data_IF_811826812717
#
_entry.id   IF_811826812717
#
_cell.length_a   1.000
_cell.length_b   1.000
_cell.length_c   1.000
_cell.angle_alpha   90.00
_cell.angle_beta   90.00
_cell.angle_gamma   90.00
#
_symmetry.space_group_name_H-M   'P 1'
#
loop_
_entity.id
_entity.type
_entity.pdbx_description
1 polymer ?
#
# COMPACT_ATOMS: atom_id res chain seq x y z
N UNK A 1 23.77 28.31 0.29
CA UNK A 1 22.41 29.37 0.09
C UNK A 1 22.17 29.55 -1.48
N UNK A 2 21.49 29.02 -1.99
CA UNK A 2 20.93 29.69 -3.27
C UNK A 2 20.35 31.26 -3.57
N UNK A 3 21.11 31.56 -4.43
CA UNK A 3 20.75 33.70 -4.48
C UNK A 3 19.33 33.13 -5.08
N UNK A 4 18.31 33.89 -4.90
CA UNK A 4 17.19 33.90 -5.70
C UNK A 4 17.39 34.51 -6.83
N UNK A 5 18.53 35.50 -6.82
CA UNK A 5 18.51 36.72 -8.55
C UNK A 5 19.09 35.57 -9.52
N UNK A 6 19.75 34.39 -9.33
CA UNK A 6 20.24 33.27 -10.33
C UNK A 6 19.36 32.91 -10.86
N UNK A 7 18.36 32.20 -9.84
CA UNK A 7 17.32 31.75 -10.55
C UNK A 7 15.77 32.29 -11.53
N UNK A 8 15.64 33.74 -11.15
CA UNK A 8 15.17 34.42 -12.45
C UNK A 8 15.73 34.27 -13.63
N UNK A 9 16.65 34.42 -13.38
CA UNK A 9 17.21 34.60 -14.87
C UNK A 9 17.17 33.06 -15.91
N UNK A 10 17.04 32.47 -14.92
CA UNK A 10 16.91 30.68 -15.93
C UNK A 10 15.46 30.20 -16.43
N UNK A 11 15.16 30.45 -17.41
CA UNK A 11 13.77 30.06 -18.30
C UNK A 11 13.81 28.86 -18.22
N UNK A 12 12.46 27.82 -18.12
CA UNK A 12 12.75 26.31 -18.34
C UNK A 12 12.77 26.18 -19.64
N UNK A 13 12.23 27.20 -20.53
CA UNK A 13 12.44 27.05 -22.22
C UNK A 13 13.85 27.06 -22.36
N UNK A 14 14.86 27.49 -21.72
CA UNK A 14 16.23 27.63 -22.05
C UNK A 14 16.45 26.10 -21.66
N UNK A 15 16.36 25.34 -21.09
CA UNK A 15 17.60 24.45 -20.46
C UNK A 15 16.29 23.51 -21.54
N UNK A 16 14.92 23.54 -21.87
CA UNK A 16 14.95 22.62 -22.85
C UNK A 16 14.98 22.42 -24.43
N UNK A 17 15.24 23.68 -24.94
CA UNK A 17 16.03 24.55 -26.12
C UNK A 17 17.41 23.99 -25.96
N UNK A 18 18.20 23.53 -24.73
CA UNK A 18 19.14 22.86 -24.77
C UNK A 18 19.95 21.72 -24.45
N UNK A 19 18.92 20.76 -24.16
CA UNK A 19 18.34 19.76 -24.62
C UNK A 19 18.70 19.32 -25.82
N UNK A 20 17.26 19.61 -26.70
CA UNK A 20 16.62 19.65 -27.88
C UNK A 20 18.28 19.73 -28.71
N UNK A 21 18.71 21.15 -28.53
CA UNK A 21 20.45 20.72 -29.31
C UNK A 21 21.05 19.88 -29.55
N UNK A 22 21.04 19.67 -27.91
CA UNK A 22 22.34 18.39 -27.32
C UNK A 22 21.95 17.17 -28.57
N UNK A 23 20.47 16.96 -28.16
CA UNK A 23 20.65 15.68 -28.88
C UNK A 23 20.16 15.93 -30.42
N UNK A 24 19.65 16.92 -31.08
CA UNK A 24 19.57 17.42 -32.48
C UNK A 24 21.11 17.35 -33.02
N UNK A 25 22.01 18.05 -32.37
CA UNK A 25 23.42 18.22 -33.18
C UNK A 25 22.77 19.29 -34.11
N UNK A 26 21.98 20.00 -34.56
CA UNK A 26 21.67 20.90 -35.22
C UNK A 26 20.59 21.67 -35.51
N UNK A 27 20.79 22.93 -35.45
CA UNK A 27 19.81 23.98 -34.51
C UNK A 27 18.32 24.29 -35.61
N UNK A 28 18.69 23.93 -36.73
CA UNK A 28 17.23 24.05 -37.78
C UNK A 28 16.62 22.61 -37.37
N UNK A 29 17.05 21.53 -37.35
CA UNK A 29 16.66 19.97 -36.54
C UNK A 29 15.57 20.40 -34.83
N UNK A 30 16.43 21.40 -34.05
CA UNK A 30 16.04 21.72 -32.74
C UNK A 30 14.86 22.28 -32.80
N UNK A 31 15.19 23.85 -33.57
CA UNK A 31 14.09 24.56 -34.13
C UNK A 31 13.16 23.73 -34.62
N UNK A 32 12.65 23.13 -35.60
CA UNK A 32 11.43 21.98 -35.97
C UNK A 32 10.36 21.35 -35.01
N UNK A 33 11.73 20.61 -34.13
CA UNK A 33 11.15 19.71 -33.53
C UNK A 33 10.30 20.63 -32.13
N UNK A 34 10.35 21.76 -32.04
CA UNK A 34 10.26 23.09 -30.81
C UNK A 34 8.98 23.49 -31.29
N UNK A 35 9.23 23.82 -32.21
CA UNK A 35 7.89 24.24 -33.59
C UNK A 35 8.56 26.04 -33.32
N UNK A 36 9.57 26.40 -33.11
CA UNK A 36 10.01 27.04 -33.43
C UNK A 36 11.03 27.66 -34.55
N UNK A 37 11.52 29.13 -34.42
CA UNK A 37 12.22 29.81 -35.86
C UNK A 37 13.68 29.22 -35.70
N UNK A 38 14.35 29.19 -36.57
CA UNK A 38 16.58 28.80 -36.03
C UNK A 38 16.53 30.24 -35.53
N UNK A 39 15.83 31.44 -35.69
CA UNK A 39 16.53 32.55 -34.96
C UNK A 39 16.12 32.71 -32.89
N UNK A 40 15.08 31.69 -33.22
CA UNK A 40 14.45 32.07 -31.91
C UNK A 40 15.23 31.15 -31.44
N UNK A 41 15.40 30.18 -31.40
CA UNK A 41 16.64 29.19 -30.99
C UNK A 41 17.82 29.57 -30.91
N UNK A 42 18.43 30.59 -31.80
CA UNK A 42 19.84 30.73 -31.79
C UNK A 42 19.60 32.10 -30.85
N UNK A 43 18.61 32.51 -30.68
CA UNK A 43 18.69 33.64 -29.58
C UNK A 43 18.77 32.74 -28.18
N UNK A 44 17.64 32.19 -28.01
CA UNK A 44 18.10 31.29 -26.46
C UNK A 44 19.43 30.71 -26.66
N UNK A 45 19.91 29.84 -27.41
CA UNK A 45 21.77 29.50 -27.20
C UNK A 45 22.41 30.88 -26.88
N UNK A 46 22.17 32.10 -27.34
CA UNK A 46 22.76 33.44 -26.67
C UNK A 46 23.03 33.48 -25.36
N UNK A 47 21.42 33.39 -24.90
CA UNK A 47 21.26 33.83 -23.26
C UNK A 47 21.91 32.83 -22.95
N UNK A 48 21.85 31.81 -22.89
CA UNK A 48 21.94 30.44 -22.10
C UNK A 48 24.14 30.37 -22.37
N UNK A 49 24.40 30.99 -23.26
CA UNK A 49 26.16 31.22 -23.54
C UNK A 49 26.82 32.68 -22.55
N UNK A 50 25.48 33.55 -22.44
CA UNK A 50 26.03 34.38 -21.70
C UNK A 50 25.72 34.35 -20.00
N UNK A 51 24.67 33.40 -19.54
CA UNK A 51 24.58 32.90 -18.18
C UNK A 51 25.70 31.79 -17.76
N UNK A 52 26.14 30.96 -18.62
CA UNK A 52 26.58 29.85 -18.10
C UNK A 52 28.27 30.12 -18.65
N UNK A 53 28.12 31.51 -19.06
CA UNK A 53 29.91 31.76 -19.58
C UNK A 53 30.16 31.00 -20.54
N UNK A 54 29.67 29.79 -21.54
CA UNK A 54 30.40 29.12 -22.20
C UNK A 54 29.82 28.92 -23.23
N UNK A 55 30.57 28.62 -24.84
CA UNK A 55 29.86 28.69 -26.28
C UNK A 55 28.79 27.49 -26.06
N UNK A 56 28.69 26.75 -25.71
CA UNK A 56 27.88 25.80 -24.62
C UNK A 56 28.04 24.40 -26.64
N UNK A 57 28.28 25.65 -27.30
CA UNK A 57 27.78 23.87 -28.93
C UNK A 57 28.56 25.12 -30.02
N UNK A 58 29.54 24.31 -30.38
CA UNK A 58 30.73 24.98 -31.72
C UNK A 58 30.09 24.28 -32.78
N UNK A 59 29.93 25.24 -33.86
CA UNK A 59 29.90 25.38 -35.19
C UNK A 59 30.38 24.28 -35.68
N UNK A 60 29.48 23.53 -36.88
CA UNK A 60 30.63 22.06 -37.47
C UNK A 60 29.68 22.41 -38.80
N UNK A 61 30.65 21.95 -40.23
CA UNK A 61 30.27 21.65 -41.04
C UNK A 61 28.38 21.01 -41.56
N UNK A 62 28.28 20.00 -40.36
CA UNK A 62 27.31 18.98 -40.58
C UNK A 62 26.33 19.31 -39.39
N UNK A 63 26.32 20.93 -38.34
CA UNK A 63 25.68 20.86 -37.40
C UNK A 63 26.51 21.45 -36.43
N UNK A 64 26.04 21.20 -35.28
CA UNK A 64 27.31 21.72 -34.26
C UNK A 64 27.35 20.82 -33.21
N UNK A 65 28.89 20.70 -32.37
CA UNK A 65 29.03 20.03 -31.55
C UNK A 65 29.18 20.91 -30.12
N UNK A 66 29.20 19.90 -28.72
CA UNK A 66 28.53 19.71 -27.77
C UNK A 66 30.72 20.60 -27.20
N UNK A 67 30.25 21.43 -26.23
CA UNK A 67 31.73 21.58 -25.05
C UNK A 67 31.70 20.68 -24.35
N UNK A 68 32.69 20.79 -23.73
CA UNK A 68 32.80 19.40 -22.30
C UNK A 68 32.04 20.00 -21.46
N UNK A 69 31.57 21.61 -21.17
CA UNK A 69 30.74 21.72 -20.35
C UNK A 69 29.26 21.88 -20.52
N UNK A 70 29.15 21.43 -21.93
CA UNK A 70 27.44 21.26 -22.36
C UNK A 70 27.48 19.88 -21.95
N UNK A 71 28.55 18.82 -22.06
CA UNK A 71 28.07 17.55 -22.00
C UNK A 71 28.08 17.13 -20.28
N UNK A 72 28.83 18.21 -19.76
CA UNK A 72 28.77 18.15 -18.14
C UNK A 72 27.49 18.40 -17.70
N UNK A 73 26.80 19.42 -18.58
CA UNK A 73 25.36 19.62 -18.02
C UNK A 73 24.24 18.77 -18.24
N UNK A 74 24.60 17.67 -19.37
CA UNK A 74 23.79 17.13 -20.21
C UNK A 74 22.75 16.49 -19.09
N UNK A 75 23.61 15.97 -17.68
CA UNK A 75 22.27 14.59 -16.92
C UNK A 75 21.80 15.85 -16.28
N UNK A 76 22.48 16.45 -15.32
CA UNK A 76 21.73 17.59 -14.53
C UNK A 76 20.64 18.43 -14.94
N UNK A 77 20.48 18.60 -16.01
CA UNK A 77 19.64 19.52 -16.87
C UNK A 77 17.98 18.28 -17.64
N UNK A 78 18.66 17.02 -17.68
CA UNK A 78 17.95 16.06 -18.03
C UNK A 78 17.02 15.91 -16.56
N UNK A 79 17.89 15.97 -15.40
CA UNK A 79 16.79 15.54 -14.13
C UNK A 79 16.52 16.76 -13.88
N UNK A 80 16.46 17.77 -14.03
CA UNK A 80 15.55 18.86 -13.74
C UNK A 80 14.50 18.96 -14.33
N UNK A 81 14.82 18.93 -15.68
CA UNK A 81 12.82 18.80 -16.86
C UNK A 81 12.38 17.41 -16.38
N UNK A 82 13.21 16.86 -15.64
CA UNK A 82 11.90 15.05 -15.38
C UNK A 82 11.43 15.87 -14.49
N UNK A 83 12.19 16.44 -13.46
CA UNK A 83 11.26 16.91 -12.05
C UNK A 83 10.09 17.67 -12.43
N UNK A 84 10.60 18.62 -13.78
CA UNK A 84 9.28 20.00 -13.78
C UNK A 84 8.36 18.94 -14.65
N UNK A 85 8.25 18.28 -15.38
CA UNK A 85 7.29 17.32 -16.23
C UNK A 85 6.70 16.70 -14.94
N UNK A 86 7.22 16.06 -13.92
CA UNK A 86 6.43 15.11 -12.93
C UNK A 86 5.89 16.35 -12.08
N UNK A 87 6.08 17.21 -11.80
CA UNK A 87 5.05 18.27 -11.27
C UNK A 87 4.10 18.69 -12.20
N UNK A 88 4.33 19.04 -13.42
CA UNK A 88 2.79 19.28 -14.39
C UNK A 88 1.97 18.34 -14.49
N UNK A 89 2.43 17.18 -14.71
CA UNK A 89 1.95 15.79 -14.75
C UNK A 89 1.48 15.32 -13.82
N UNK A 90 1.48 15.71 -12.15
CA UNK A 90 1.13 15.74 -10.56
C UNK A 90 -0.47 17.05 -10.99
N UNK A 91 -0.21 17.74 -11.70
CA UNK A 91 -1.59 19.13 -11.86
C UNK A 91 -2.38 18.59 -13.04
N UNK A 92 -2.23 17.45 -13.49
CA UNK A 92 -3.31 17.07 -14.69
C UNK A 92 -4.32 15.81 -14.54
N UNK A 93 -4.96 15.66 -15.10
CA UNK A 93 -6.04 14.64 -14.65
C UNK A 93 -5.60 13.49 -14.49
N UNK A 94 -5.53 12.47 -12.66
CA UNK A 94 -5.35 11.55 -13.05
C UNK A 94 -5.68 10.47 -13.82
N UNK A 95 -4.56 9.95 -14.54
CA UNK A 95 -5.19 8.41 -15.60
C UNK A 95 -3.91 7.84 -14.53
N UNK A 96 -4.88 6.59 -14.44
CA UNK A 96 -4.35 5.75 -13.63
C UNK A 96 -2.91 4.95 -14.54
N UNK A 97 -3.14 5.02 -16.20
CA UNK A 97 -2.30 3.97 -16.80
C UNK A 97 -1.06 4.85 -17.36
N UNK A 98 -0.98 5.84 -16.93
CA UNK A 98 0.65 7.30 -17.06
C UNK A 98 0.68 7.47 -15.92
N UNK A 99 0.27 7.69 -15.01
CA UNK A 99 0.66 7.95 -13.72
C UNK A 99 1.86 7.08 -12.98
N UNK A 100 3.00 8.49 -12.86
CA UNK A 100 3.77 7.88 -11.91
C UNK A 100 3.77 8.49 -10.82
N UNK A 101 3.37 7.91 -9.43
CA UNK A 101 3.67 7.81 -8.01
C UNK A 101 3.72 7.05 -7.11
N UNK A 102 3.78 7.03 -6.03
CA UNK A 102 3.86 6.06 -4.53
C UNK A 102 2.52 6.50 -3.88
N UNK A 103 2.31 5.41 -3.61
CA UNK A 103 0.94 5.51 -2.47
C UNK A 103 1.75 4.73 -1.01
N UNK A 104 1.04 5.41 0.10
CA UNK A 104 1.36 4.79 1.67
C UNK A 104 -0.04 4.51 1.73
N UNK A 105 0.04 2.80 1.92
CA UNK A 105 -1.13 2.28 2.66
C UNK A 105 -0.26 2.05 3.81
N UNK A 106 -1.93 1.73 4.96
CA UNK A 106 -1.46 1.42 6.23
C UNK A 106 -2.19 0.07 6.06
N UNK A 107 -1.69 -1.38 6.93
CA UNK A 107 -2.73 -1.92 7.43
C UNK A 107 -1.96 -3.10 8.74
N UNK A 108 -2.63 -3.63 8.87
CA UNK A 108 -2.37 -4.79 10.01
C UNK A 108 -2.14 -6.01 8.94
N UNK A 109 -0.75 -6.62 9.93
CA UNK A 109 -0.43 -7.65 8.95
C UNK A 109 -1.26 -8.65 8.25
N UNK A 110 -2.11 -8.97 8.59
CA UNK A 110 -3.46 -10.04 8.75
C UNK A 110 -4.22 -9.20 7.78
N UNK A 111 -4.22 -8.34 8.14
CA UNK A 111 -5.29 -7.42 6.70
C UNK A 111 -4.95 -7.69 5.40
N UNK A 112 -3.57 -6.89 5.46
CA UNK A 112 -2.63 -6.80 4.16
C UNK A 112 -2.69 -7.87 3.02
N UNK A 113 -2.34 -9.63 3.96
CA UNK A 113 -2.63 -10.98 3.63
C UNK A 113 -3.49 -10.60 2.43
N UNK A 114 -4.83 -10.11 2.63
CA UNK A 114 -6.04 -10.38 2.10
C UNK A 114 -6.06 -9.72 0.93
N UNK A 115 -5.82 -8.28 0.48
CA UNK A 115 -5.79 -7.79 -0.42
C UNK A 115 -4.57 -7.24 -1.02
N UNK A 116 -3.58 -7.22 -0.69
CA UNK A 116 -2.25 -6.96 -1.27
C UNK A 116 -1.56 -8.15 -2.88
N UNK A 117 -2.17 -9.11 -2.18
CA UNK A 117 -1.65 -9.91 -3.78
C UNK A 117 -2.87 -9.33 -4.76
N UNK A 118 -3.99 -9.38 -4.76
CA UNK A 118 -5.21 -8.88 -5.76
C UNK A 118 -4.75 -7.45 -6.41
N UNK A 119 -4.78 -6.49 -5.54
CA UNK A 119 -3.96 -5.16 -5.51
C UNK A 119 -3.05 -5.20 -6.12
N UNK A 120 -2.03 -5.86 -6.51
CA UNK A 120 -0.56 -5.84 -7.20
C UNK A 120 -0.87 -6.43 -8.36
N UNK A 121 -1.68 -7.44 -8.72
CA UNK A 121 -2.21 -8.10 -9.93
C UNK A 121 -3.23 -7.15 -10.86
N UNK A 122 -4.06 -6.83 -9.97
CA UNK A 122 -4.60 -4.97 -10.63
C UNK A 122 -3.89 -4.08 -11.05
N UNK A 123 -3.04 -3.33 -10.62
CA UNK A 123 -1.51 -2.56 -10.76
C UNK A 123 -1.07 -2.65 -11.52
N UNK A 124 -0.42 -4.10 -11.92
CA UNK A 124 0.36 -4.27 -12.95
C UNK A 124 -0.61 -4.39 -14.51
N UNK A 125 -1.75 -4.59 -14.24
CA UNK A 125 -2.75 -4.18 -15.74
C UNK A 125 -3.04 -2.41 -15.84
N UNK A 126 -3.69 -2.04 -14.72
CA UNK A 126 -4.23 -0.59 -14.80
C UNK A 126 -3.58 0.46 -14.41
N UNK A 127 -2.42 0.21 -13.81
CA UNK A 127 -1.31 1.21 -13.01
C UNK A 127 -0.30 0.78 -13.14
N UNK A 128 0.52 0.72 -14.03
CA UNK A 128 1.58 -0.28 -14.07
C UNK A 128 3.25 0.30 -13.59
N UNK A 129 3.11 1.99 -13.65
CA UNK A 129 4.16 2.98 -13.07
C UNK A 129 3.68 3.44 -11.74
N UNK A 130 2.70 3.13 -10.89
CA UNK A 130 2.11 3.37 -9.70
C UNK A 130 3.25 2.05 -8.47
N UNK A 131 3.76 2.61 -7.56
CA UNK A 131 4.34 1.94 -6.89
C UNK A 131 3.86 2.19 -5.34
N UNK A 132 3.33 0.98 -4.35
CA UNK A 132 3.01 0.70 -2.99
C UNK A 132 3.97 0.60 -2.04
N UNK A 133 3.79 1.70 -1.01
CA UNK A 133 4.55 1.58 0.46
C UNK A 133 3.56 0.99 1.18
N UNK A 134 3.84 -0.22 1.85
CA UNK A 134 3.01 -1.03 2.75
C UNK A 134 3.99 -0.89 4.34
N UNK A 135 2.86 0.02 4.96
CA UNK A 135 3.36 0.40 6.47
C UNK A 135 2.14 -0.77 7.79
N UNK A 136 3.50 -1.04 8.44
CA UNK A 136 2.46 -2.20 9.27
C UNK A 136 1.82 -1.69 10.22
N UNK A 137 0.49 -1.23 10.19
CA UNK A 137 -0.25 -0.90 11.06
C UNK A 137 -0.60 -1.89 13.08
N UNK A 138 -0.40 -1.40 13.77
CA UNK A 138 -0.89 -1.97 14.99
C UNK A 138 -1.30 -1.44 15.92
N UNK A 139 -2.70 -1.90 16.46
CA UNK A 139 -3.58 -1.70 17.42
C UNK A 139 -2.75 -1.04 18.36
N UNK A 140 -3.15 0.32 19.33
CA UNK A 140 -2.84 0.84 20.59
C UNK A 140 -3.87 0.30 21.49
N UNK A 141 -3.94 -0.83 22.25
CA UNK A 141 -4.17 -1.54 22.71
C UNK A 141 -4.68 -0.95 24.55
N UNK A 142 -3.40 -0.44 24.74
CA UNK A 142 -2.72 0.18 26.58
C UNK A 142 -3.75 0.77 27.02
N UNK A 143 -4.81 0.09 27.79
CA UNK A 143 -6.15 0.28 28.36
C UNK A 143 -6.99 1.21 28.01
N UNK A 144 -6.80 1.59 26.54
CA UNK A 144 -7.83 2.17 25.89
C UNK A 144 -9.58 1.59 25.56
N UNK A 145 -10.11 2.59 25.32
CA UNK A 145 -11.53 2.17 24.48
C UNK A 145 -11.17 1.48 22.69
N UNK A 146 -12.14 0.49 22.53
CA UNK A 146 -11.82 -0.12 21.38
C UNK A 146 -12.30 0.73 20.33
N UNK A 147 -12.66 2.42 20.56
CA UNK A 147 -12.85 2.93 19.82
C UNK A 147 -11.70 4.05 19.49
N UNK A 148 -10.26 4.13 19.99
CA UNK A 148 -9.20 4.84 20.35
C UNK A 148 -8.24 3.90 19.99
N UNK A 149 -8.32 2.84 19.25
CA UNK A 149 -7.20 1.56 18.99
C UNK A 149 -6.32 2.36 17.73
N UNK A 150 -6.98 3.33 17.27
CA UNK A 150 -6.85 3.50 15.54
C UNK A 150 -5.99 5.49 15.83
N UNK A 151 -6.45 5.94 16.69
CA UNK A 151 -6.64 7.20 17.13
C UNK A 151 -4.90 7.55 16.28
N UNK A 152 -3.95 6.97 16.19
CA UNK A 152 -2.31 7.45 15.71
C UNK A 152 -2.59 7.28 14.20
N UNK A 153 -2.82 5.75 13.88
CA UNK A 153 -3.45 6.16 12.21
C UNK A 153 -4.22 7.12 11.43
N UNK A 154 -5.57 7.54 12.64
CA UNK A 154 -6.23 8.48 12.14
C UNK A 154 -5.43 9.95 11.80
N UNK A 155 -4.52 10.51 13.08
CA UNK A 155 -3.78 11.54 13.21
C UNK A 155 -2.57 11.31 11.91
N UNK A 156 -2.30 9.94 11.48
CA UNK A 156 -1.17 10.12 10.12
C UNK A 156 -2.06 10.70 8.97
N UNK A 157 -3.36 9.79 8.55
CA UNK A 157 -3.91 9.87 7.62
C UNK A 157 -3.65 11.33 7.70
N UNK A 158 -4.69 12.12 8.83
CA UNK A 158 -5.14 13.69 9.06
C UNK A 158 -3.78 14.42 8.23
N UNK A 159 -2.67 14.69 9.17
CA UNK A 159 -1.35 14.66 8.74
C UNK A 159 -1.04 14.14 7.26
N UNK A 160 -1.45 13.53 6.35
CA UNK A 160 -0.90 13.12 4.91
C UNK A 160 -0.19 12.41 5.19
N UNK A 161 0.78 11.93 6.04
CA UNK A 161 1.91 11.15 6.19
C UNK A 161 1.97 9.12 5.81
N UNK A 162 0.11 9.27 5.87
CA UNK A 162 -0.26 7.93 5.47
C UNK A 162 -1.38 8.47 4.46
N UNK A 163 -1.73 7.75 3.33
CA UNK A 163 -2.64 8.15 2.08
C UNK A 163 -4.09 7.43 2.44
N UNK A 164 -3.78 6.15 2.56
CA UNK A 164 -4.97 5.35 2.85
C UNK A 164 -4.72 4.53 4.09
N UNK A 165 -6.14 3.75 4.51
CA UNK A 165 -5.33 2.51 5.86
C UNK A 165 -6.87 1.33 5.41
N UNK A 166 -5.83 0.68 5.53
CA UNK A 166 -6.95 -0.52 5.96
C UNK A 166 -6.84 -1.72 6.99
N UNK A 167 -8.32 -1.17 7.72
CA UNK A 167 -8.09 -1.47 9.49
C UNK A 167 -9.80 -1.95 10.16
N UNK A 168 -9.81 -2.54 10.81
CA UNK A 168 -11.07 -2.88 11.52
C UNK A 168 -11.23 -1.56 12.54
N UNK A 169 -11.95 -0.72 12.00
CA UNK A 169 -12.91 0.07 12.58
C UNK A 169 -14.42 0.38 12.20
N UNK A 170 -15.16 0.74 13.42
CA UNK A 170 -16.35 0.23 13.27
C UNK A 170 -17.36 1.74 12.58
N UNK A 171 -16.74 2.87 13.04
CA UNK A 171 -17.46 4.18 12.33
C UNK A 171 -16.53 5.01 13.32
N UNK A 172 -15.62 5.63 12.12
CA UNK A 172 -14.31 6.37 12.00
C UNK A 172 -15.16 7.54 11.34
N UNK A 173 -14.22 8.96 12.62
CA UNK A 173 -14.57 10.53 12.54
C UNK A 173 -15.26 10.93 10.92
N UNK A 174 -16.17 11.53 11.28
CA UNK A 174 -17.09 12.41 10.00
C UNK A 174 -16.13 12.95 9.01
N UNK A 175 -14.65 13.11 9.38
CA UNK A 175 -14.11 13.64 8.55
C UNK A 175 -13.19 12.87 7.57
N UNK A 176 -13.58 11.82 7.89
CA UNK A 176 -12.67 10.54 6.70
C UNK A 176 -13.83 10.19 6.23
N UNK A 177 -13.66 9.78 4.85
CA UNK A 177 -13.86 8.53 3.84
C UNK A 177 -13.91 7.57 4.45
N UNK A 178 -14.65 6.26 4.60
CA UNK A 178 -14.86 4.97 4.73
C UNK A 178 -15.52 4.48 3.66
N UNK A 179 -15.13 2.84 3.44
CA UNK A 179 -15.62 1.81 2.82
C UNK A 179 -15.42 0.54 3.10
N UNK A 180 -16.70 -0.25 4.10
CA UNK A 180 -16.72 -1.59 3.93
C UNK A 180 -16.23 -2.44 3.08
N UNK A 181 -15.73 -3.06 3.64
CA UNK A 181 -14.65 -4.56 2.63
C UNK A 181 -15.23 -5.47 3.02
N UNK A 182 -15.17 -5.94 4.34
CA UNK A 182 -15.65 -7.39 5.24
C UNK A 182 -15.83 -7.13 6.20
N UNK A 183 -16.09 -8.05 7.04
CA UNK A 183 -16.62 -7.89 8.16
C UNK A 183 -15.33 -9.69 9.03
N UNK A 184 -14.21 -9.17 9.49
CA UNK A 184 -13.45 -9.66 10.05
C UNK A 184 -13.98 -10.31 11.63
N UNK A 185 -14.04 -11.77 11.60
CA UNK A 185 -13.97 -12.63 13.11
C UNK A 185 -13.22 -13.63 13.25
N UNK A 186 -13.32 -14.45 14.19
CA UNK A 186 -11.84 -14.75 15.01
C UNK A 186 -11.89 -16.19 14.69
N UNK A 187 -10.92 -17.08 14.35
CA UNK A 187 -11.01 -18.68 14.98
C UNK A 187 -10.02 -18.93 15.30
N UNK A 188 -9.62 -20.45 16.71
CA UNK A 188 -8.89 -20.93 16.39
C UNK A 188 -8.34 -21.57 15.90
N UNK A 189 -7.06 -21.70 16.00
CA UNK A 189 -6.41 -21.90 14.62
C UNK A 189 -5.04 -23.24 15.29
N UNK A 190 -5.24 -24.19 14.85
CA UNK A 190 -3.89 -25.17 15.62
C UNK A 190 -3.50 -25.92 14.46
N UNK A 191 -2.16 -26.66 14.00
CA UNK A 191 -1.79 -27.61 13.36
C UNK A 191 -2.72 -28.93 13.26
N UNK A 192 -2.88 -30.02 12.01
CA UNK A 192 -3.51 -30.81 11.46
C UNK A 192 -3.81 -31.69 12.77
N UNK A 193 -4.48 -32.39 13.35
CA UNK A 193 -4.39 -33.21 14.53
C UNK A 193 -4.54 -33.02 15.65
N UNK A 194 -4.13 -31.97 15.50
CA UNK A 194 -4.22 -31.19 17.02
C UNK A 194 -5.40 -32.06 17.94
N UNK A 195 -5.39 -32.10 19.02
CA UNK A 195 -6.51 -32.51 19.59
C UNK A 195 -7.51 -32.18 20.22
N UNK A 196 -7.39 -30.55 20.30
CA UNK A 196 -8.71 -29.72 20.34
C UNK A 196 -9.55 -29.34 19.31
N UNK A 197 -9.26 -29.85 17.82
CA UNK A 197 -9.65 -29.59 16.86
C UNK A 197 -11.13 -30.73 17.07
N UNK A 198 -10.91 -32.30 17.56
CA UNK A 198 -11.54 -33.20 17.76
C UNK A 198 -12.70 -32.72 19.00
N UNK A 199 -12.51 -32.33 20.20
CA UNK A 199 -13.33 -31.76 21.05
C UNK A 199 -13.26 -30.15 21.39
N UNK A 200 -14.00 -29.34 20.74
CA UNK A 200 -13.27 -27.80 21.12
C UNK A 200 -14.56 -27.34 21.92
N UNK A 201 -14.30 -27.34 23.11
CA UNK A 201 -15.25 -26.67 24.15
C UNK A 201 -14.24 -25.47 24.49
N UNK A 202 -14.85 -24.74 25.61
CA UNK A 202 -14.04 -23.80 26.35
C UNK A 202 -13.06 -24.18 27.13
N UNK A 203 -13.48 -25.56 28.09
CA UNK A 203 -13.01 -26.25 29.14
C UNK A 203 -11.23 -26.62 28.33
N UNK A 204 -11.75 -27.48 27.12
CA UNK A 204 -10.62 -27.80 26.43
C UNK A 204 -9.73 -26.70 26.09
N UNK A 205 -10.52 -25.55 25.64
CA UNK A 205 -9.59 -24.40 25.04
C UNK A 205 -8.63 -23.77 26.04
N UNK A 206 -8.92 -23.41 27.26
CA UNK A 206 -8.38 -23.48 28.51
C UNK A 206 -7.48 -23.76 29.28
N UNK A 207 -7.44 -25.26 28.69
CA UNK A 207 -6.12 -26.07 29.41
C UNK A 207 -5.00 -25.72 27.92
N UNK A 208 -5.04 -25.35 27.22
CA UNK A 208 -3.93 -25.81 26.03
C UNK A 208 -3.13 -24.51 26.19
N UNK A 209 -1.98 -24.84 25.58
CA UNK A 209 -0.85 -23.75 25.22
C UNK A 209 -1.16 -22.73 24.42
N UNK A 210 -1.20 -21.36 24.50
CA UNK A 210 -1.62 -20.55 23.45
C UNK A 210 -0.91 -19.83 23.60
N UNK A 211 -0.92 -19.03 21.66
CA UNK A 211 0.36 -18.50 21.24
C UNK A 211 -0.50 -17.35 21.18
N UNK A 212 -0.31 -15.80 21.06
CA UNK A 212 -1.12 -14.95 21.23
C UNK A 212 0.42 -13.89 20.29
N UNK A 213 -0.54 -13.51 19.38
CA UNK A 213 0.49 -11.98 18.47
C UNK A 213 0.24 -10.94 19.09
N UNK A 214 1.50 -10.32 19.94
CA UNK A 214 1.60 -8.94 20.04
C UNK A 214 3.05 -8.03 20.00
N UNK A 215 3.23 -7.03 19.06
CA UNK A 215 4.20 -6.37 18.90
C UNK A 215 5.20 -6.36 19.77
N UNK A 216 4.44 -5.78 21.46
CA UNK A 216 5.22 -5.39 22.08
C UNK A 216 5.89 -6.66 23.01
N UNK A 217 5.19 -7.88 22.85
CA UNK A 217 5.56 -8.98 23.90
C UNK A 217 4.33 -9.18 24.87
N UNK A 218 3.55 -8.14 24.89
CA UNK A 218 2.39 -8.39 26.00
C UNK A 218 2.00 -9.45 25.19
N UNK A 219 1.27 -10.22 26.81
CA UNK A 219 0.89 -11.58 27.06
C UNK A 219 -0.74 -11.38 27.38
N UNK A 220 -1.24 -9.92 27.34
CA UNK A 220 -2.60 -9.81 27.72
C UNK A 220 -3.16 -9.04 25.60
N UNK A 221 -4.19 -9.59 25.57
CA UNK A 221 -5.21 -9.73 24.40
C UNK A 221 -6.94 -9.12 24.11
N UNK A 222 -7.42 -9.26 23.40
CA UNK A 222 -8.74 -9.41 22.99
C UNK A 222 -9.35 -10.13 23.96
N UNK A 223 -9.20 -11.46 23.83
CA UNK A 223 -9.40 -12.65 24.30
C UNK A 223 -9.35 -12.92 25.76
N UNK A 224 -8.63 -12.68 26.01
CA UNK A 224 -7.74 -12.16 27.33
C UNK A 224 -8.77 -11.50 28.07
N UNK A 225 -9.07 -10.10 27.88
CA UNK A 225 -9.84 -9.76 28.04
C UNK A 225 -11.54 -10.49 28.22
N UNK A 226 -12.21 -10.79 27.23
CA UNK A 226 -12.98 -11.01 27.50
C UNK A 226 -13.42 -12.69 28.20
N UNK A 227 -12.07 -13.19 28.45
CA UNK A 227 -11.99 -14.56 29.36
C UNK A 227 -12.01 -13.71 31.01
N UNK A 228 -11.34 -12.64 31.12
CA UNK A 228 -11.73 -12.29 32.46
C UNK A 228 -12.97 -11.87 32.86
N UNK A 229 -13.85 -11.05 31.66
CA UNK A 229 -15.36 -10.89 32.42
C UNK A 229 -16.03 -11.91 32.70
N UNK A 230 -15.42 -12.94 32.70
CA UNK A 230 -15.89 -14.65 32.97
C UNK A 230 -15.55 -15.22 33.66
N UNK A 231 -14.64 -14.20 34.31
CA UNK A 231 -13.47 -15.48 35.92
C UNK A 231 -13.11 -16.06 35.00
N UNK A 232 -12.39 -15.92 33.73
CA UNK A 232 -11.62 -17.05 33.49
C UNK A 232 -10.41 -16.93 32.77
N UNK A 233 -9.10 -17.95 33.01
CA UNK A 233 -7.89 -17.14 32.25
C UNK A 233 -7.34 -18.28 31.61
N UNK A 234 -6.48 -17.68 30.54
CA UNK A 234 -5.75 -19.09 29.84
C UNK A 234 -4.17 -18.71 29.69
N UNK A 235 -2.96 -19.73 29.94
CA UNK A 235 -1.98 -19.86 29.50
C UNK A 235 -1.17 -19.28 28.25
N UNK A 236 -1.08 -18.11 28.16
CA UNK A 236 -0.45 -17.90 26.98
C UNK A 236 1.33 -18.47 26.90
N UNK A 237 1.72 -19.37 26.21
CA UNK A 237 3.40 -19.81 26.21
C UNK A 237 4.07 -19.28 25.52
N UNK A 238 3.66 -18.52 24.56
CA UNK A 238 4.49 -17.78 23.64
C UNK A 238 3.74 -16.65 22.86
N UNK A 239 4.49 -15.45 22.88
CA UNK A 239 3.72 -14.34 22.15
C UNK A 239 4.93 -14.00 20.81
N UNK A 240 4.08 -13.93 20.15
CA UNK A 240 4.87 -13.51 18.74
C UNK A 240 4.71 -12.09 17.54
N UNK A 241 5.53 -11.37 17.03
CA UNK A 241 4.96 -9.90 16.65
C UNK A 241 3.99 -9.83 15.61
N UNK A 242 4.14 -10.75 14.75
CA UNK A 242 2.63 -10.32 13.96
C UNK A 242 2.38 -12.22 13.60
N UNK A 243 1.10 -12.07 13.04
CA UNK A 243 0.27 -13.33 12.14
C UNK A 243 1.25 -13.94 11.33
N UNK A 244 2.07 -13.59 10.59
CA UNK A 244 2.87 -14.61 9.78
C UNK A 244 3.43 -15.30 10.47
N UNK A 245 4.56 -14.85 11.40
CA UNK A 245 5.07 -15.81 12.52
C UNK A 245 4.03 -16.79 12.67
N UNK A 246 3.07 -16.45 13.58
CA UNK A 246 1.90 -17.08 13.91
C UNK A 246 1.58 -18.61 13.37
N UNK A 247 1.35 -17.79 11.91
CA UNK A 247 0.92 -19.17 11.27
C UNK A 247 2.24 -20.29 10.87
N UNK A 248 3.34 -20.01 10.77
CA UNK A 248 4.91 -20.59 10.96
C UNK A 248 4.61 -21.17 11.95
N UNK A 249 4.72 -20.82 13.42
CA UNK A 249 4.92 -21.46 14.46
C UNK A 249 4.01 -22.31 14.93
N UNK A 250 2.44 -22.19 14.61
CA UNK A 250 1.54 -23.15 14.71
C UNK A 250 1.51 -24.24 13.92
N UNK A 251 2.26 -24.36 12.53
CA UNK A 251 2.40 -25.73 12.01
C UNK A 251 3.33 -26.46 12.86
N UNK A 252 4.46 -26.15 13.29
CA UNK A 252 5.32 -26.89 13.88
C UNK A 252 5.43 -27.31 15.33
N UNK A 253 4.17 -26.66 16.07
CA UNK A 253 3.90 -26.73 17.82
C UNK A 253 2.57 -27.63 17.99
N UNK A 254 2.33 -27.31 18.93
CA UNK A 254 1.05 -28.38 19.79
C UNK A 254 0.49 -26.64 20.52
N UNK A 255 0.98 -25.78 20.06
CA UNK A 255 0.39 -24.31 20.74
C UNK A 255 -1.05 -24.37 19.91
N UNK A 256 -1.92 -23.66 20.47
CA UNK A 256 -3.18 -23.26 19.66
C UNK A 256 -2.37 -21.17 19.41
N UNK A 257 -3.30 -20.88 18.75
CA UNK A 257 -3.71 -19.51 18.46
C UNK A 257 -5.30 -19.19 18.49
N UNK A 258 -5.59 -17.69 18.57
CA UNK A 258 -6.83 -17.18 18.16
C UNK A 258 -6.69 -16.22 17.02
N UNK A 259 -6.82 -16.64 15.49
CA UNK A 259 -6.74 -15.56 14.86
C UNK A 259 -7.60 -15.37 13.79
N UNK A 260 -7.51 -14.27 13.03
CA UNK A 260 -8.24 -13.81 11.56
C UNK A 260 -8.44 -14.59 11.14
N UNK A 261 -9.90 -14.92 11.05
CA UNK A 261 -10.79 -16.10 9.85
C UNK A 261 -10.29 -16.29 8.26
N UNK A 262 -10.02 -14.76 7.98
CA UNK A 262 -9.71 -14.61 6.40
C UNK A 262 -8.18 -14.86 6.18
N UNK A 263 -7.90 -14.74 7.42
CA UNK A 263 -6.05 -15.02 7.41
C UNK A 263 -5.93 -16.80 7.33
N UNK A 264 -6.48 -17.23 8.20
CA UNK A 264 -6.00 -18.63 8.16
C UNK A 264 -7.14 -19.39 7.13
N UNK A 265 -8.16 -18.98 6.73
CA UNK A 265 -8.47 -19.14 5.69
C UNK A 265 -7.77 -19.31 4.24
N UNK A 266 -6.85 -18.55 4.14
CA UNK A 266 -6.47 -18.27 2.98
C UNK A 266 -4.65 -18.98 2.51
N UNK A 267 -4.17 -19.59 4.25
CA UNK A 267 -3.08 -19.98 4.38
C UNK A 267 -3.14 -21.45 5.45
N UNK A 268 -4.08 -21.86 5.48
CA UNK A 268 -4.50 -22.97 6.07
C UNK A 268 -3.84 -24.20 5.44
N UNK A 269 -4.13 -24.13 4.24
CA UNK A 269 -3.71 -25.33 3.45
C UNK A 269 -1.98 -25.28 3.18
N UNK A 270 -1.38 -24.30 2.91
CA UNK A 270 -0.06 -24.00 2.92
C UNK A 270 0.58 -24.38 3.91
N UNK A 271 -0.05 -24.13 5.49
CA UNK A 271 0.15 -24.53 6.59
C UNK A 271 0.01 -25.85 7.44
N UNK A 272 -0.77 -26.06 6.71
CA UNK A 272 -1.44 -27.52 6.94
C UNK A 272 -2.24 -27.24 8.50
N UNK A 273 -2.81 -26.08 8.55
CA UNK A 273 -3.82 -25.93 9.75
C UNK A 273 -4.88 -26.15 9.73
N UNK A 274 -5.76 -26.46 10.76
CA UNK A 274 -6.86 -26.80 11.24
C UNK A 274 -7.74 -25.30 11.82
N UNK A 275 -9.06 -25.46 11.52
CA UNK A 275 -9.62 -24.53 13.17
C UNK A 275 -10.82 -24.81 13.36
N UNK A 276 -11.56 -24.41 14.64
CA UNK A 276 -12.42 -24.63 15.60
C UNK A 276 -12.93 -23.24 15.64
N UNK A 277 -14.13 -23.06 16.22
CA UNK A 277 -14.78 -21.64 16.82
C UNK A 277 -13.96 -21.26 17.75
N UNK A 278 -14.34 -19.93 17.82
CA UNK A 278 -13.68 -19.78 19.55
C UNK A 278 -14.67 -19.79 20.89
N UNK A 279 -15.19 -20.34 21.62
CA UNK A 279 -15.75 -20.90 22.45
C UNK A 279 -16.29 -19.87 23.16
N UNK A 280 -16.34 -18.46 23.18
CA UNK A 280 -16.90 -17.29 23.11
C UNK A 280 -17.46 -16.20 22.45
N UNK A 281 -18.63 -15.65 22.72
CA UNK A 281 -19.32 -14.76 22.20
C UNK A 281 -18.64 -13.71 21.58
N UNK A 282 -18.52 -13.60 19.93
CA UNK A 282 -17.64 -13.02 19.41
C UNK A 282 -18.26 -12.41 18.27
N UNK A 283 -18.30 -10.96 18.21
CA UNK A 283 -19.36 -9.79 17.32
C UNK A 283 -17.50 -9.70 16.55
N UNK A 284 -18.07 -9.87 14.48
CA UNK A 284 -17.46 -9.47 13.82
C UNK A 284 -16.81 -7.94 13.69
N UNK A 285 -16.05 -7.63 13.75
CA UNK A 285 -15.22 -6.20 13.21
C UNK A 285 -15.24 -5.81 11.95
N UNK A 286 -16.16 -4.46 11.36
CA UNK A 286 -15.93 -4.69 9.81
C UNK A 286 -14.99 -3.95 10.00
N UNK A 287 -13.87 -4.28 8.64
CA UNK A 287 -12.86 -3.89 8.15
C UNK A 287 -13.39 -2.65 6.93
N UNK A 288 -12.70 -1.71 6.84
CA UNK A 288 -12.66 -0.83 6.37
C UNK A 288 -11.30 0.17 5.27
N UNK A 289 -11.27 0.60 4.29
CA UNK A 289 -10.44 1.42 3.49
C UNK A 289 -10.98 2.71 4.19
N UNK A 290 -10.11 3.33 4.78
CA UNK A 290 -9.96 4.84 5.53
C UNK A 290 -9.02 5.48 4.57
N UNK A 291 -9.76 6.87 4.44
CA UNK A 291 -8.94 8.10 4.27
C UNK A 291 -9.43 9.65 4.21
N UNK A 292 -8.89 10.49 4.65
CA UNK A 292 -8.92 11.66 5.04
C UNK A 292 -10.00 12.46 4.04
N UNK A 293 -11.06 13.33 4.31
CA UNK A 293 -11.79 13.51 2.94
C UNK A 293 -10.91 14.77 2.55
N UNK A 294 -10.40 15.14 3.00
CA UNK A 294 -9.51 16.44 2.23
C UNK A 294 -8.26 15.69 1.53
N UNK A 295 -7.90 14.47 1.61
CA UNK A 295 -6.95 13.53 1.02
C UNK A 295 -7.53 13.56 -0.33
N UNK A 296 -9.07 12.73 -0.18
CA UNK A 296 -9.65 12.06 -1.42
C UNK A 296 -10.03 13.36 -2.20
N UNK A 297 -9.92 14.52 -2.21
CA UNK A 297 -9.99 15.85 -3.09
C UNK A 297 -8.81 15.46 -4.47
N UNK A 298 -7.42 14.60 -3.81
CA UNK A 298 -6.25 13.85 -5.21
C UNK A 298 -7.63 12.90 -5.95
N UNK A 299 -7.32 12.93 -7.09
CA UNK A 299 -7.87 11.70 -7.60
C UNK A 299 -7.36 10.57 -7.85
N UNK A 300 -5.98 11.01 -7.53
CA UNK A 300 -4.89 9.37 -7.40
C UNK A 300 -5.46 8.64 -6.18
N UNK A 301 -5.78 9.46 -4.95
CA UNK A 301 -6.12 8.98 -3.74
C UNK A 301 -7.57 8.27 -3.90
N UNK A 302 -8.41 8.90 -4.26
CA UNK A 302 -10.03 8.49 -4.66
C UNK A 302 -9.81 7.02 -5.74
N UNK A 303 -9.22 7.53 -6.73
CA UNK A 303 -9.10 5.73 -7.53
C UNK A 303 -8.39 5.16 -6.92
N UNK A 304 -7.38 4.65 -5.62
CA UNK A 304 -6.66 3.99 -5.33
C UNK A 304 -7.35 3.04 -3.96
N UNK A 305 -8.17 4.19 -3.46
CA UNK A 305 -9.36 3.88 -2.65
C UNK A 305 -10.40 3.22 -3.12
N UNK A 306 -10.99 3.45 -3.84
CA UNK A 306 -12.22 2.65 -4.91
C UNK A 306 -11.36 1.34 -5.58
N UNK A 307 -10.03 1.19 -5.67
CA UNK A 307 -9.46 -0.33 -6.27
C UNK A 307 -9.31 -0.93 -4.74
N UNK A 308 -9.07 -0.85 -4.44
CA UNK A 308 -8.58 -1.38 -2.79
C UNK A 308 -10.07 -1.93 -2.40
N UNK A 309 -11.48 -1.18 -2.41
CA UNK A 309 -12.45 -1.88 -2.71
C UNK A 309 -13.38 -2.69 -3.51
N UNK A 310 -12.39 -2.80 -4.77
CA UNK A 310 -12.81 -3.82 -5.71
C UNK A 310 -12.11 -4.77 -5.89
N UNK A 311 -10.84 -5.09 -5.40
CA UNK A 311 -9.98 -6.26 -5.52
C UNK A 311 -10.30 -7.05 -4.31
N UNK A 312 -11.20 -6.59 -3.08
CA UNK A 312 -11.22 -7.22 -2.47
C UNK A 312 -13.01 -7.82 -2.66
N UNK A 313 -13.87 -6.89 -3.19
CA UNK A 313 -15.40 -7.28 -3.90
C UNK A 313 -15.23 -8.43 -4.79
N UNK A 314 -14.47 -8.65 -5.84
CA UNK A 314 -14.11 -9.79 -6.51
C UNK A 314 -13.82 -10.84 -5.95
N UNK A 315 -12.83 -11.10 -4.59
CA UNK A 315 -12.39 -12.18 -4.16
C UNK A 315 -13.33 -12.81 -3.34
N UNK A 316 -14.28 -11.98 -2.60
CA UNK A 316 -15.54 -12.40 -2.19
C UNK A 316 -16.51 -13.21 -3.00
N UNK A 317 -17.14 -12.61 -4.15
CA UNK A 317 -17.50 -13.68 -4.88
C UNK A 317 -17.47 -14.57 -5.87
N UNK A 318 -16.54 -15.14 -6.20
CA UNK A 318 -15.29 -15.87 -6.30
C UNK A 318 -15.30 -17.06 -5.40
N UNK A 319 -15.08 -17.40 -4.04
CA UNK A 319 -15.39 -17.91 -2.75
C UNK A 319 -16.71 -18.51 -2.74
N UNK A 320 -17.62 -17.63 -2.70
CA UNK A 320 -19.54 -18.02 -2.40
C UNK A 320 -19.39 -18.75 -3.44
N UNK A 321 -19.66 -18.65 -4.88
CA UNK A 321 -19.36 -19.61 -5.83
C UNK A 321 -19.10 -20.58 -6.19
N UNK A 322 -17.76 -20.92 -5.51
CA UNK A 322 -16.82 -21.86 -5.39
C UNK A 322 -17.89 -23.13 -4.01
N UNK A 323 -18.26 -22.46 -3.02
CA UNK A 323 -18.76 -23.26 -2.29
C UNK A 323 -19.83 -23.72 -2.51
N UNK A 324 -21.23 -23.11 -3.37
CA UNK A 324 -22.30 -24.10 -3.88
C UNK A 324 -22.09 -25.11 -5.02
N UNK A 325 -20.73 -25.11 -5.66
CA UNK A 325 -20.64 -26.51 -6.71
C UNK A 325 -19.64 -27.41 -6.37
N UNK A 326 -19.58 -27.12 -4.31
CA UNK A 326 -18.88 -28.14 -4.02
C UNK A 326 -20.18 -29.22 -3.24
N UNK A 327 -21.16 -27.97 -2.52
CA UNK A 327 -22.39 -28.31 -2.25
C UNK A 327 -23.05 -29.59 -2.99
N UNK A 328 -23.17 -29.28 -4.25
CA UNK A 328 -23.85 -29.92 -5.29
C UNK A 328 -23.25 -31.20 -5.34
N UNK A 329 -22.05 -31.52 -5.39
CA UNK A 329 -21.81 -33.09 -5.93
C UNK A 329 -21.41 -33.79 -4.62
N UNK A 330 -22.33 -33.86 -3.84
CA UNK A 330 -22.67 -35.20 -3.02
C UNK A 330 -23.41 -36.36 -3.60
N UNK A 331 -22.93 -37.38 -3.95
CA UNK A 331 -24.02 -38.59 -4.52
C UNK A 331 -24.67 -39.19 -2.91
N UNK A 332 -25.80 -39.16 -3.64
CA UNK A 332 -26.65 -40.07 -2.53
C UNK A 332 -26.32 -41.27 -2.03
N UNK A 333 -26.76 -41.68 -0.63
CA UNK A 333 -26.65 -43.00 -0.35
C UNK A 333 -27.48 -44.12 -1.68
N UNK A 334 -26.99 -44.95 -2.51
CA UNK A 334 -27.09 -46.31 -2.90
C UNK A 334 -27.93 -46.92 -1.95
N UNK A 335 -28.97 -47.42 -1.80
CA UNK A 335 -29.54 -48.31 -1.18
C UNK A 335 -29.39 -49.80 -1.26
#
# INVERSE_FOLDING_TARGET
>A
MLKPAHLFRIDVSLLVLFSTVLEEGHVARAADRLNLTPSAVSHGLRRLRLLLHDPLFLKTPSGVKPTERARALAAPVAEILARIDGIVSAAGPFDPKTARRGFSIGAPDAIATIFLSPLIAYLAREAPAIDIRLLQLMPQHHGKPTSDVWQSTLAELDGQRLDLAVLPIGHPPPRFAAQLLFDEDFVVAMRKGHPLARKPSLTNYLSMQHMLVSAIGDAHGVVDAKLAEKGHSRRVALTVPNFSMALIELAESDLVATLPRHLVARHADRFNLVTCPVPLPWTPDPVRVVASKAAMADAGIAWMFEAIGRCIGSSAKTRSAGRSRRSALRPGPTT
#
